data_IF_846036626155
#
_entry.id   IF_846036626155
#
_cell.length_a   1.000
_cell.length_b   1.000
_cell.length_c   1.000
_cell.angle_alpha   90.00
_cell.angle_beta   90.00
_cell.angle_gamma   90.00
#
_symmetry.space_group_name_H-M   'P 1'
#
loop_
_entity.id
_entity.type
_entity.pdbx_description
1 polymer ?
#
# COMPACT_ATOMS: atom_id res chain seq x y z
N UNK A 1 2.80 20.79 31.08
CA UNK A 1 2.75 19.01 30.41
C UNK A 1 1.43 18.82 29.99
N UNK A 2 0.65 19.41 28.20
CA UNK A 2 -0.12 18.69 28.15
C UNK A 2 -0.33 16.96 27.82
N UNK A 3 -1.25 17.08 28.50
CA UNK A 3 -1.30 14.75 28.57
C UNK A 3 -2.08 14.72 26.95
N UNK A 4 -1.33 13.81 26.48
CA UNK A 4 -1.38 12.84 25.71
C UNK A 4 -2.52 11.97 25.50
N UNK A 5 -3.70 12.99 24.89
CA UNK A 5 -4.80 12.00 25.27
C UNK A 5 -4.81 10.75 23.90
N UNK A 6 -4.52 9.63 24.31
CA UNK A 6 -4.54 8.24 23.45
C UNK A 6 -5.84 8.60 23.36
N UNK A 7 -5.81 7.94 21.63
CA UNK A 7 -7.03 7.88 20.58
C UNK A 7 -8.44 7.25 21.55
N UNK A 8 -7.61 6.47 22.35
CA UNK A 8 -8.96 4.86 22.73
C UNK A 8 -9.98 6.03 23.28
N UNK A 9 -9.48 7.60 23.78
CA UNK A 9 -10.44 8.08 24.87
C UNK A 9 -11.31 9.61 24.09
N UNK A 10 -11.37 9.32 22.85
CA UNK A 10 -12.09 10.55 22.02
C UNK A 10 -13.23 9.48 21.49
N UNK A 11 -14.45 9.52 22.53
CA UNK A 11 -15.38 8.67 22.14
C UNK A 11 -16.89 9.19 21.08
N UNK A 12 -16.20 10.50 20.42
CA UNK A 12 -17.17 11.43 19.38
C UNK A 12 -16.38 11.84 18.05
N UNK A 13 -15.35 10.92 17.39
CA UNK A 13 -15.19 10.95 16.00
C UNK A 13 -14.94 9.17 15.74
N UNK A 14 -16.03 9.00 14.86
CA UNK A 14 -16.14 7.73 14.35
C UNK A 14 -15.28 7.76 13.50
N UNK A 15 -13.96 6.81 13.92
CA UNK A 15 -12.74 6.51 13.38
C UNK A 15 -12.64 6.03 11.71
N UNK A 16 -12.01 6.70 10.74
CA UNK A 16 -12.07 5.98 9.59
C UNK A 16 -10.74 4.69 9.57
N UNK A 17 -11.29 4.13 9.18
CA UNK A 17 -10.79 2.70 8.99
C UNK A 17 -10.38 3.07 7.80
N UNK A 18 -8.71 2.13 6.80
CA UNK A 18 -8.48 2.06 5.84
C UNK A 18 -7.90 0.48 5.83
N UNK A 19 -8.62 -0.50 4.77
CA UNK A 19 -8.20 -1.69 4.60
C UNK A 19 -6.86 -1.62 3.20
N UNK A 20 -5.66 -1.85 3.87
CA UNK A 20 -5.04 -1.80 2.08
C UNK A 20 -4.78 -2.99 1.91
N UNK A 21 -4.77 -3.46 0.41
CA UNK A 21 -4.40 -4.11 -0.08
C UNK A 21 -3.15 -4.29 -1.26
N UNK A 22 -2.91 -5.11 -1.19
CA UNK A 22 -1.79 -5.04 -2.20
C UNK A 22 -2.11 -5.69 -3.24
N UNK A 23 -1.79 -5.24 -4.56
CA UNK A 23 -1.93 -5.92 -5.66
C UNK A 23 -1.74 -7.52 -5.70
N UNK A 24 -2.78 -8.34 -6.38
CA UNK A 24 -2.33 -9.70 -6.87
C UNK A 24 -1.12 -9.71 -8.03
N UNK A 25 -0.40 -10.95 -8.23
CA UNK A 25 1.05 -11.29 -8.94
C UNK A 25 1.06 -11.17 -9.80
N UNK A 26 1.95 -10.23 -10.29
CA UNK A 26 1.99 -10.43 -11.88
C UNK A 26 3.23 -11.46 -12.57
N UNK A 27 3.88 -11.05 -13.91
CA UNK A 27 4.59 -12.21 -14.58
C UNK A 27 6.02 -11.83 -13.61
N UNK A 28 6.21 -10.71 -12.89
CA UNK A 28 7.14 -10.34 -12.38
C UNK A 28 7.40 -11.31 -10.95
N UNK A 29 6.41 -10.79 -10.60
CA UNK A 29 6.08 -11.24 -8.73
C UNK A 29 6.87 -12.55 -8.43
N UNK A 30 6.99 -13.59 -9.30
CA UNK A 30 7.69 -14.76 -8.87
C UNK A 30 9.43 -15.07 -8.28
N UNK A 31 9.91 -14.03 -9.62
CA UNK A 31 11.17 -13.82 -9.49
C UNK A 31 11.69 -12.38 -8.83
N UNK A 32 10.50 -11.86 -7.89
CA UNK A 32 11.02 -10.63 -7.04
C UNK A 32 11.56 -9.99 -7.85
N UNK A 33 11.27 -9.42 -8.94
CA UNK A 33 11.56 -8.51 -9.89
C UNK A 33 10.93 -7.05 -9.79
N UNK A 34 11.62 -5.55 -9.20
CA UNK A 34 11.38 -4.62 -9.40
C UNK A 34 10.39 -4.57 -10.52
N UNK A 35 9.58 -3.78 -9.99
CA UNK A 35 8.24 -3.20 -11.15
C UNK A 35 7.17 -1.98 -10.70
N UNK A 36 8.35 -0.75 -10.79
CA UNK A 36 8.02 0.62 -9.92
C UNK A 36 6.48 0.84 -11.32
N UNK A 37 6.75 2.13 -12.01
CA UNK A 37 5.90 2.44 -13.26
C UNK A 37 5.20 1.30 -14.29
N UNK A 38 5.97 0.20 -13.97
CA UNK A 38 5.77 -0.94 -15.44
C UNK A 38 4.21 -0.75 -15.30
N UNK A 39 3.83 -0.91 -16.75
CA UNK A 39 2.48 -1.76 -16.19
C UNK A 39 2.18 -2.77 -17.35
N UNK A 40 1.95 -3.67 -16.15
CA UNK A 40 1.40 -5.15 -16.18
C UNK A 40 0.28 -5.81 -15.81
N UNK A 41 -0.41 -6.83 -16.07
CA UNK A 41 -1.98 -6.65 -16.00
C UNK A 41 -1.43 -7.66 -14.45
N UNK A 42 -2.61 -8.09 -14.29
CA UNK A 42 -2.58 -9.60 -12.98
C UNK A 42 -2.18 -11.18 -14.24
N UNK A 43 -1.45 -11.96 -13.05
CA UNK A 43 -1.11 -13.21 -13.68
C UNK A 43 -1.99 -14.06 -13.51
N UNK A 44 -2.35 -15.67 -13.61
CA UNK A 44 -3.65 -16.14 -13.64
C UNK A 44 -3.66 -16.29 -11.85
N UNK A 45 -2.13 -16.35 -11.30
CA UNK A 45 -2.41 -16.51 -9.85
C UNK A 45 -2.81 -15.50 -9.32
N UNK A 46 -2.29 -13.74 -9.73
CA UNK A 46 -2.82 -12.74 -9.36
C UNK A 46 -4.18 -12.87 -9.19
N UNK A 47 -4.91 -12.89 -10.32
CA UNK A 47 -6.12 -12.91 -10.28
C UNK A 47 -6.96 -14.05 -9.30
N UNK A 48 -6.33 -15.22 -9.04
CA UNK A 48 -6.90 -16.27 -7.80
C UNK A 48 -6.69 -15.54 -6.67
N UNK A 49 -5.78 -15.00 -6.79
CA UNK A 49 -5.24 -13.76 -5.10
C UNK A 49 -6.35 -13.03 -4.73
N UNK A 50 -6.26 -12.01 -5.85
CA UNK A 50 -7.99 -11.37 -6.05
C UNK A 50 -9.00 -11.59 -5.90
N UNK A 51 -9.14 -12.85 -6.28
CA UNK A 51 -10.47 -13.08 -5.76
C UNK A 51 -11.02 -13.46 -4.55
N UNK A 52 -9.70 -14.42 -4.22
CA UNK A 52 -9.61 -14.73 -2.27
C UNK A 52 -9.89 -13.47 -1.82
N UNK A 53 -9.13 -12.51 -1.74
CA UNK A 53 -8.92 -11.04 -0.80
C UNK A 53 -9.90 -10.54 -0.99
N UNK A 54 -10.86 -10.69 -2.45
CA UNK A 54 -12.48 -9.83 -2.71
C UNK A 54 -13.85 -10.66 -1.82
N UNK A 55 -13.66 -11.87 -1.64
CA UNK A 55 -14.30 -12.99 -0.56
C UNK A 55 -14.41 -12.83 0.85
N UNK A 56 -12.84 -12.88 1.28
CA UNK A 56 -12.68 -12.32 2.23
C UNK A 56 -13.07 -11.30 3.35
N UNK A 57 -13.35 -10.07 2.04
CA UNK A 57 -13.18 -8.41 2.46
C UNK A 57 -14.83 -8.68 2.56
N UNK A 58 -15.57 -9.51 1.49
CA UNK A 58 -17.05 -9.06 1.34
C UNK A 58 -17.63 -9.78 2.50
N UNK A 59 -17.08 -11.41 3.04
CA UNK A 59 -17.33 -11.45 4.47
C UNK A 59 -17.04 -10.98 5.42
N UNK A 60 -16.29 -9.95 5.27
CA UNK A 60 -15.95 -8.85 6.22
C UNK A 60 -17.37 -7.81 6.93
N UNK A 61 -16.42 -7.08 7.70
CA UNK A 61 -17.52 -5.82 7.79
C UNK A 61 -18.09 -5.16 6.43
N UNK A 62 -19.29 -3.78 6.67
CA UNK A 62 -18.76 -3.46 4.84
C UNK A 62 -18.19 -2.33 4.79
N UNK A 63 -17.70 -2.26 3.31
CA UNK A 63 -16.57 -1.52 2.89
C UNK A 63 -17.57 -0.20 2.09
N UNK A 64 -17.38 1.03 2.39
CA UNK A 64 -18.08 1.63 1.81
C UNK A 64 -17.62 2.82 0.18
N UNK A 65 -16.56 2.81 0.26
CA UNK A 65 -15.68 2.73 -0.78
C UNK A 65 -14.80 1.90 -1.62
N UNK A 66 -14.13 1.99 -3.06
CA UNK A 66 -12.53 1.40 -3.27
C UNK A 66 -11.92 2.15 -3.90
N UNK A 67 -10.49 2.62 -3.50
CA UNK A 67 -9.80 3.62 -4.06
C UNK A 67 -8.59 2.73 -4.48
N UNK A 68 -8.15 2.92 -5.51
CA UNK A 68 -7.39 2.25 -6.35
C UNK A 68 -5.86 3.13 -6.72
N UNK A 69 -4.71 2.61 -6.91
CA UNK A 69 -3.81 3.45 -7.77
C UNK A 69 -4.14 3.19 -9.13
N UNK A 70 -3.46 3.75 -10.19
CA UNK A 70 -4.26 3.90 -11.27
C UNK A 70 -3.07 3.02 -12.39
N UNK A 71 -2.05 2.50 -11.65
CA UNK A 71 -1.40 0.91 -12.30
C UNK A 71 -2.40 0.09 -12.55
N UNK A 72 -2.68 -0.87 -13.65
CA UNK A 72 -3.14 -1.98 -14.06
C UNK A 72 -3.37 -2.87 -13.40
N UNK A 73 -1.94 -3.15 -12.42
CA UNK A 73 -1.99 -4.93 -11.30
C UNK A 73 -3.06 -4.49 -10.78
N UNK A 74 -2.90 -2.94 -9.95
CA UNK A 74 -3.67 -2.21 -9.06
C UNK A 74 -5.15 -1.60 -9.59
N UNK A 75 -5.82 -1.84 -10.56
CA UNK A 75 -6.70 -1.54 -11.01
C UNK A 75 -7.96 -2.64 -11.13
N UNK A 76 -6.86 -4.05 -11.78
CA UNK A 76 -7.61 -5.64 -12.10
C UNK A 76 -8.00 -5.82 -10.58
N UNK A 77 -7.10 -5.84 -9.77
CA UNK A 77 -7.59 -6.12 -8.41
C UNK A 77 -8.36 -5.58 -7.55
N UNK A 78 -8.68 -4.41 -7.63
CA UNK A 78 -9.34 -3.22 -7.20
C UNK A 78 -10.93 -3.68 -7.94
N UNK A 79 -11.21 -3.86 -9.36
CA UNK A 79 -12.01 -4.12 -9.87
C UNK A 79 -12.84 -5.46 -9.64
N UNK A 80 -12.03 -6.41 -9.66
CA UNK A 80 -12.10 -7.76 -8.95
C UNK A 80 -12.64 -7.23 -7.69
N UNK A 81 -12.20 -6.64 -6.34
CA UNK A 81 -13.00 -6.60 -5.33
C UNK A 81 -14.10 -5.68 -4.86
N UNK A 82 -14.09 -4.64 -5.99
CA UNK A 82 -15.26 -3.76 -6.30
C UNK A 82 -16.70 -4.57 -6.80
N UNK A 83 -16.63 -5.69 -7.88
CA UNK A 83 -17.47 -6.29 -8.53
C UNK A 83 -17.67 -7.25 -7.68
N UNK A 84 -17.26 -7.55 -6.37
CA UNK A 84 -17.65 -8.76 -5.28
C UNK A 84 -18.22 -7.96 -4.40
N UNK A 85 -17.67 -6.68 -3.72
CA UNK A 85 -18.18 -5.32 -2.71
C UNK A 85 -19.72 -4.66 -3.58
N UNK A 86 -20.23 -4.65 -4.34
CA UNK A 86 -21.29 -3.74 -5.07
C UNK A 86 -20.87 -2.50 -5.14
N UNK A 87 -19.32 -1.94 -5.24
CA UNK A 87 -19.43 -0.85 -5.32
C UNK A 87 -18.60 -0.57 -6.89
N UNK A 88 -18.45 1.04 -7.01
CA UNK A 88 -17.06 1.18 -7.98
C UNK A 88 -16.11 1.85 -6.73
N UNK A 89 -15.22 1.70 -7.92
CA UNK A 89 -13.90 1.96 -7.84
C UNK A 89 -13.14 3.66 -8.13
N UNK A 90 -12.75 4.28 -7.26
CA UNK A 90 -11.63 5.54 -7.56
C UNK A 90 -10.54 5.68 -7.84
N UNK A 91 -9.97 5.98 -8.91
CA UNK A 91 -8.40 5.82 -8.78
C UNK A 91 -8.22 7.51 -8.35
N UNK A 92 -6.66 7.16 -7.52
CA UNK A 92 -5.74 8.25 -7.09
C UNK A 92 -4.61 7.77 -7.60
N UNK A 93 -4.51 9.02 -8.35
CA UNK A 93 -2.53 8.75 -8.81
C UNK A 93 -1.41 8.76 -7.82
N UNK A 94 -1.58 9.55 -6.37
CA UNK A 94 -0.57 9.79 -5.52
C UNK A 94 -0.20 7.97 -5.19
N UNK A 95 -1.40 7.44 -5.05
CA UNK A 95 -1.06 5.54 -4.84
C UNK A 95 -0.46 4.79 -5.70
N UNK A 96 0.35 5.01 -6.66
CA UNK A 96 1.44 4.07 -7.52
C UNK A 96 2.64 3.84 -6.58
N UNK A 97 3.17 2.70 -7.13
CA UNK A 97 3.97 2.15 -6.74
C UNK A 97 5.73 3.35 -6.84
N UNK A 98 6.43 3.16 -5.96
CA UNK A 98 7.69 3.72 -6.25
C UNK A 98 8.39 3.83 -7.65
N UNK A 99 8.75 4.95 -8.34
CA UNK A 99 9.58 4.69 -9.98
C UNK A 99 11.00 4.17 -9.39
N UNK A 100 11.46 3.11 -9.62
CA UNK A 100 12.47 2.32 -9.86
C UNK A 100 13.76 3.01 -10.23
N UNK A 101 12.99 3.53 -11.26
CA UNK A 101 13.15 3.73 -12.90
C UNK A 101 14.06 2.97 -13.54
N UNK A 102 15.76 3.24 -13.55
CA UNK A 102 16.47 1.92 -14.04
C UNK A 102 16.81 0.54 -13.86
N UNK A 103 16.24 0.73 -12.16
CA UNK A 103 15.85 -1.04 -11.93
C UNK A 103 14.81 -1.90 -12.32
N UNK A 104 14.02 -1.05 -12.60
CA UNK A 104 12.55 -1.97 -13.11
C UNK A 104 12.89 -3.44 -14.45
N UNK A 105 12.71 -4.30 -13.65
CA UNK A 105 12.30 -5.27 -14.33
C UNK A 105 13.51 -6.46 -14.00
N UNK A 106 14.59 -5.65 -13.36
CA UNK A 106 15.60 -6.33 -12.49
C UNK A 106 15.40 -7.11 -11.40
N UNK A 107 16.15 -8.04 -10.69
CA UNK A 107 15.97 -8.22 -8.98
C UNK A 107 17.00 -7.76 -8.50
N UNK A 108 16.67 -7.70 -7.09
CA UNK A 108 17.57 -7.08 -6.17
C UNK A 108 19.29 -7.28 -6.22
N UNK A 109 19.82 -8.57 -6.51
CA UNK A 109 20.95 -9.33 -7.32
C UNK A 109 21.37 -8.61 -8.20
N UNK A 110 20.39 -8.92 -9.22
CA UNK A 110 20.99 -8.02 -10.37
C UNK A 110 21.53 -6.65 -10.54
N UNK A 111 20.64 -5.97 -9.56
CA UNK A 111 20.99 -4.35 -9.26
C UNK A 111 21.60 -4.59 -8.50
N UNK A 112 22.11 -4.90 -7.32
CA UNK A 112 23.81 -4.96 -6.29
C UNK A 112 24.66 -4.96 -7.03
N UNK A 113 24.40 -5.78 -8.27
CA UNK A 113 25.47 -6.14 -9.20
C UNK A 113 25.95 -5.26 -10.16
N UNK A 114 24.70 -4.90 -10.60
CA UNK A 114 24.96 -3.58 -11.77
C UNK A 114 25.50 -2.29 -11.49
N UNK A 115 24.77 -1.90 -10.38
CA UNK A 115 24.71 -0.63 -9.42
C UNK A 115 24.86 -0.63 -8.14
N UNK A 116 26.01 -1.31 -7.70
CA UNK A 116 26.64 -1.35 -6.54
C UNK A 116 26.52 -0.11 -5.45
N UNK A 117 26.83 0.88 -5.86
CA UNK A 117 27.20 2.15 -4.62
C UNK A 117 25.62 2.74 -4.73
N UNK A 118 24.71 2.49 -5.54
CA UNK A 118 23.42 3.20 -5.70
C UNK A 118 22.32 2.44 -4.92
N UNK A 119 22.81 1.06 -4.79
CA UNK A 119 22.06 0.40 -4.39
C UNK A 119 22.61 0.51 -2.24
N UNK A 120 23.42 0.80 -2.21
CA UNK A 120 24.39 0.42 -0.88
C UNK A 120 23.90 1.76 -0.32
N UNK A 121 23.61 3.19 -1.03
CA UNK A 121 23.18 4.69 -0.34
C UNK A 121 21.21 4.07 -0.26
N UNK A 122 20.56 4.09 -1.23
CA UNK A 122 19.51 3.74 -1.37
C UNK A 122 18.83 2.51 -0.21
N UNK A 123 19.98 1.60 0.48
CA UNK A 123 19.24 0.66 1.65
C UNK A 123 19.75 1.60 2.44
N UNK A 124 20.34 2.74 3.02
CA UNK A 124 20.89 3.68 3.91
C UNK A 124 19.78 4.57 4.06
N UNK A 125 19.41 5.02 3.17
CA UNK A 125 18.83 6.28 3.34
C UNK A 125 17.62 6.52 2.02
N UNK A 126 16.37 6.79 2.90
CA UNK A 126 15.39 6.77 2.22
C UNK A 126 14.99 8.26 1.25
N UNK A 127 15.92 8.99 1.19
CA UNK A 127 15.80 10.53 0.40
C UNK A 127 16.54 9.81 -0.82
N UNK A 128 17.64 8.97 -0.71
CA UNK A 128 18.37 8.29 -2.25
C UNK A 128 17.41 7.84 -3.36
N UNK A 129 17.40 8.11 -4.76
CA UNK A 129 16.36 7.88 -5.41
C UNK A 129 17.21 6.44 -6.23
N UNK A 130 16.66 5.38 -6.44
CA UNK A 130 17.85 4.86 -7.64
C UNK A 130 17.83 5.29 -8.91
N UNK A 131 18.69 5.52 -10.22
CA UNK A 131 18.96 6.14 -10.87
C UNK A 131 17.45 6.02 -12.17
N UNK A 132 17.33 7.47 -12.35
CA UNK A 132 16.18 7.37 -13.01
C UNK A 132 14.66 7.50 -12.22
N UNK A 133 14.55 7.48 -11.24
CA UNK A 133 13.20 6.80 -10.12
C UNK A 133 13.18 8.43 -9.26
N UNK A 134 12.30 7.79 -7.84
CA UNK A 134 12.09 8.76 -7.25
C UNK A 134 12.75 8.13 -5.66
N UNK A 135 12.52 8.94 -4.82
CA UNK A 135 13.37 8.39 -3.61
C UNK A 135 11.61 7.47 -2.51
N UNK A 136 12.27 6.97 -1.50
CA UNK A 136 10.97 6.86 -0.82
C UNK A 136 10.62 8.61 0.35
N UNK A 137 11.46 8.82 0.04
CA UNK A 137 10.50 9.88 0.65
C UNK A 137 9.79 10.56 -0.34
N UNK A 138 10.07 11.13 -1.90
CA UNK A 138 9.28 11.50 -2.61
C UNK A 138 7.41 11.20 -2.66
N UNK A 139 8.06 9.27 -3.29
CA UNK A 139 6.86 8.61 -2.81
C UNK A 139 6.30 8.72 -1.78
N UNK A 140 6.23 8.92 -0.56
CA UNK A 140 5.84 8.92 1.25
C UNK A 140 4.97 11.01 0.94
N UNK A 141 5.85 11.43 0.40
CA UNK A 141 5.22 12.65 -0.13
C UNK A 141 3.93 12.63 -0.31
N UNK A 142 3.82 12.19 -1.79
CA UNK A 142 2.54 12.43 -2.18
C UNK A 142 1.49 11.04 -1.77
N UNK A 143 1.81 9.93 -1.45
CA UNK A 143 1.01 8.94 -0.42
C UNK A 143 0.60 9.28 0.59
N UNK A 144 0.99 10.43 1.34
CA UNK A 144 0.43 10.84 2.83
C UNK A 144 -0.60 12.07 2.48
N UNK A 145 -0.49 12.91 1.22
CA UNK A 145 -1.56 13.39 0.79
C UNK A 145 -2.70 13.10 0.52
N UNK A 146 -2.19 11.61 -0.30
CA UNK A 146 -3.37 10.96 -0.78
C UNK A 146 -4.01 10.58 0.75
N UNK A 147 -3.68 9.77 1.70
CA UNK A 147 -4.10 10.03 2.86
C UNK A 147 -4.72 10.65 3.34
N UNK A 148 -3.98 12.37 3.44
CA UNK A 148 -4.64 13.00 4.29
C UNK A 148 -6.14 13.85 3.41
N UNK A 149 -6.01 13.86 2.39
CA UNK A 149 -7.27 13.57 1.07
C UNK A 149 -8.39 12.60 2.07
N UNK A 150 -7.75 11.36 1.75
CA UNK A 150 -8.84 10.31 2.28
C UNK A 150 -9.29 10.40 3.64
N UNK A 151 -8.53 10.67 4.65
CA UNK A 151 -9.06 10.79 6.27
C UNK A 151 -10.24 12.04 5.71
N UNK A 152 -10.13 13.28 5.27
CA UNK A 152 -10.74 14.18 5.30
C UNK A 152 -11.89 13.87 4.55
N UNK A 153 -12.05 13.43 3.22
CA UNK A 153 -13.15 13.18 2.51
C UNK A 153 -14.03 12.44 2.86
N UNK A 154 -13.70 11.01 3.53
CA UNK A 154 -14.20 10.05 3.93
C UNK A 154 -14.01 9.29 5.42
N UNK A 155 -13.97 10.96 6.41
CA UNK A 155 -14.13 10.38 7.75
C UNK A 155 -15.49 9.47 8.15
N UNK A 156 -15.01 8.98 9.16
CA UNK A 156 -15.95 7.81 9.61
C UNK A 156 -16.00 6.69 8.44
N UNK A 157 -15.53 6.47 7.21
CA UNK A 157 -16.24 5.33 6.64
C UNK A 157 -15.13 4.28 6.62
N UNK A 158 -14.99 3.46 6.34
CA UNK A 158 -14.08 1.93 6.08
C UNK A 158 -14.01 2.21 4.54
N UNK A 159 -12.63 2.41 4.08
CA UNK A 159 -12.09 2.62 2.96
C UNK A 159 -10.95 1.37 2.51
N UNK A 160 -11.77 0.65 1.21
CA UNK A 160 -10.83 -0.32 0.62
C UNK A 160 -9.31 -0.05 -0.20
N UNK A 161 -8.33 0.27 0.15
CA UNK A 161 -6.85 0.62 -0.32
C UNK A 161 -6.25 0.13 -1.42
N UNK A 162 -6.33 0.02 -2.74
CA UNK A 162 -5.74 -1.21 -3.60
C UNK A 162 -4.66 -0.39 -4.10
N UNK A 163 -3.64 -0.69 -3.55
CA UNK A 163 -1.86 -0.27 -4.01
C UNK A 163 -1.08 -1.32 -3.89
N UNK A 164 0.34 -1.00 -3.76
CA UNK A 164 1.54 -1.47 -4.00
C UNK A 164 2.10 -1.50 -2.36
N UNK A 165 3.76 -2.43 -2.58
CA UNK A 165 4.62 -2.64 -1.35
C UNK A 165 4.75 -1.00 -1.25
N UNK A 166 5.20 -0.42 -1.54
CA UNK A 166 5.86 1.05 -1.17
C UNK A 166 5.05 2.18 -0.50
N UNK A 167 3.73 2.48 -1.25
CA UNK A 167 2.69 2.95 -0.67
C UNK A 167 2.21 2.26 1.06
N UNK A 168 1.94 1.37 0.39
CA UNK A 168 1.40 0.47 1.59
C UNK A 168 2.21 0.67 3.19
N UNK A 169 3.55 0.62 2.78
CA UNK A 169 4.60 -0.04 3.70
C UNK A 169 4.62 1.88 4.71
N UNK A 170 4.49 3.09 3.69
CA UNK A 170 4.42 3.94 3.84
C UNK A 170 3.42 4.66 4.82
N UNK A 171 2.54 4.13 4.86
CA UNK A 171 0.83 4.16 5.50
C UNK A 171 1.20 3.22 6.51
N UNK A 172 1.46 2.75 7.00
CA UNK A 172 1.90 1.66 7.80
C UNK A 172 2.81 2.33 8.77
N UNK A 173 4.07 3.07 8.29
CA UNK A 173 5.10 3.49 8.89
C UNK A 173 4.39 4.62 9.77
N UNK A 174 3.61 5.82 8.83
CA UNK A 174 2.75 6.96 9.48
C UNK A 174 2.14 6.11 10.59
N UNK A 175 1.35 5.25 10.31
CA UNK A 175 0.22 4.64 11.79
C UNK A 175 0.96 4.40 12.66
N UNK A 176 1.86 4.03 12.82
CA UNK A 176 2.76 3.13 13.43
C UNK A 176 3.80 4.33 14.45
N UNK A 177 3.65 5.53 13.72
CA UNK A 177 4.47 6.69 14.06
C UNK A 177 6.08 6.33 14.40
N UNK A 178 6.79 5.77 12.84
CA UNK A 178 8.06 5.38 12.93
C UNK A 178 8.73 6.21 12.22
N UNK A 179 10.01 6.21 11.70
CA UNK A 179 10.94 6.53 10.79
C UNK A 179 10.17 5.71 9.70
N UNK A 180 10.65 6.63 8.70
CA UNK A 180 10.90 6.16 7.02
C UNK A 180 11.67 5.08 6.49
N UNK A 181 12.69 4.86 7.51
CA UNK A 181 13.75 4.08 7.43
C UNK A 181 12.73 2.54 7.70
N UNK A 182 11.99 2.46 8.49
CA UNK A 182 11.45 1.14 8.77
C UNK A 182 10.55 0.07 7.12
N UNK A 183 10.83 1.25 6.77
CA UNK A 183 10.11 0.36 4.90
C UNK A 183 10.70 -0.60 4.79
N UNK A 184 11.81 -1.18 5.27
CA UNK A 184 13.15 -2.14 4.66
C UNK A 184 13.03 -3.36 5.83
N UNK A 185 12.19 -2.74 6.75
CA UNK A 185 12.08 -4.08 7.85
C UNK A 185 10.56 -4.60 8.02
N UNK A 186 9.62 -4.00 6.65
CA UNK A 186 8.29 -4.82 6.52
C UNK A 186 8.57 -5.49 5.52
N UNK A 187 7.85 -6.84 5.79
CA UNK A 187 7.42 -7.78 4.35
C UNK A 187 5.57 -7.57 4.41
N UNK A 188 5.53 -7.59 3.02
CA UNK A 188 4.47 -7.99 2.34
C UNK A 188 3.68 -8.80 0.66
N UNK A 189 3.14 -10.06 1.66
CA UNK A 189 2.74 -10.58 0.25
C UNK A 189 2.22 -10.14 -0.78
N UNK A 190 2.38 -10.66 -1.88
CA UNK A 190 1.35 -10.10 -2.82
C UNK A 190 -0.66 -10.30 -2.21
N UNK A 191 -1.41 -9.54 -2.50
CA UNK A 191 -2.70 -9.83 -2.38
C UNK A 191 -2.83 -9.73 -0.61
N UNK A 192 -1.82 -9.49 0.23
CA UNK A 192 -1.95 -8.94 1.67
C UNK A 192 -3.07 -8.13 2.11
N UNK A 193 -3.55 -8.69 3.15
CA UNK A 193 -4.29 -7.29 3.63
C UNK A 193 -3.78 -7.05 4.91
N UNK A 194 -3.90 -5.59 4.93
CA UNK A 194 -3.47 -4.58 6.31
C UNK A 194 -4.25 -3.66 6.49
N UNK A 195 -4.46 -3.62 8.24
CA UNK A 195 -5.98 -2.69 8.08
C UNK A 195 -5.14 -1.59 9.74
N UNK A 196 -5.62 -0.34 8.89
CA UNK A 196 -5.44 0.73 10.28
C UNK A 196 -6.65 1.43 10.62
N UNK A 197 -6.71 1.69 11.82
CA UNK A 197 -7.96 2.67 12.09
C UNK A 197 -7.62 3.96 12.55
N UNK A 198 -7.81 5.40 12.17
CA UNK A 198 -7.36 6.47 12.14
C UNK A 198 -8.36 7.54 13.05
N UNK A 199 -7.65 7.50 14.07
CA UNK A 199 -8.30 8.98 15.16
C UNK A 199 -8.25 10.37 14.76
N UNK A 200 -8.34 10.92 13.61
CA UNK A 200 -8.09 11.84 13.00
C UNK A 200 -6.71 11.53 11.99
N UNK A 201 -5.74 12.79 12.14
CA UNK A 201 -5.07 12.85 11.61
C UNK A 201 -3.19 12.61 12.54
N UNK A 202 -3.50 12.61 13.51
CA UNK A 202 -2.47 12.26 14.46
C UNK A 202 -2.29 10.90 14.80
N UNK A 203 -3.17 10.25 15.36
CA UNK A 203 -3.16 8.97 15.96
C UNK A 203 -3.56 8.01 14.73
N UNK A 204 -3.34 6.35 15.40
CA UNK A 204 -3.79 5.41 14.39
C UNK A 204 -3.49 4.08 15.20
N UNK A 205 -4.22 3.27 14.97
CA UNK A 205 -4.05 2.39 15.47
C UNK A 205 -3.81 0.99 14.49
N UNK A 206 -2.87 -0.02 14.42
CA UNK A 206 -2.70 -1.15 13.32
C UNK A 206 -3.23 -2.27 13.95
N UNK A 207 -4.39 -2.79 13.33
CA UNK A 207 -4.91 -4.06 13.75
C UNK A 207 -4.56 -5.07 13.10
N UNK A 208 -3.51 -5.13 11.60
CA UNK A 208 -3.64 -6.14 10.97
C UNK A 208 -2.10 -5.56 10.12
N UNK A 209 -1.61 -6.96 9.83
CA UNK A 209 -0.35 -6.30 8.85
C UNK A 209 -0.34 -7.58 8.17
N UNK A 210 0.26 -7.92 6.68
CA UNK A 210 0.38 -8.78 5.95
C UNK A 210 -0.38 -9.89 6.35
N UNK A 211 -1.75 -9.65 6.07
CA UNK A 211 -2.93 -11.16 6.42
C UNK A 211 -2.60 -11.65 5.31
N UNK A 212 -2.31 -12.41 5.08
CA UNK A 212 -2.20 -13.31 3.64
C UNK A 212 -3.04 -15.16 4.08
N UNK A 213 -3.97 -15.38 4.85
CA UNK A 213 -5.09 -16.35 5.67
C UNK A 213 -5.99 -16.71 4.59
N UNK A 214 -6.49 -15.71 3.47
CA UNK A 214 -7.63 -15.80 2.71
C UNK A 214 -6.82 -16.33 1.55
N UNK A 215 -5.46 -16.62 0.99
CA UNK A 215 -5.09 -17.72 0.22
C UNK A 215 -4.60 -18.80 0.41
N UNK A 216 -4.66 -19.43 -0.76
CA UNK A 216 -4.46 -21.19 -0.69
C UNK A 216 -3.08 -21.33 -0.29
#
# INVERSE_FOLDING_TARGET
MTAVTTGWDNPDADPTTTILLRHGDTRLSPEHRFSGQCELPLSASGIRQAKAAARRLAAGPPIDVVVSSPLQRAVDTAAIAAAELGLTTVIDDDLRETDFGDWDGFTLAEIQHGWPSDVARWQRDPQQPPPGGESFADTAQRVNQACDRLLRDRSGQTVLVVSHISPIKILLCRALGVPLDTIYRLYLGSACINKIQWHGREFAAVHCVNDTSHLP
#
